data_IF_273627276996
#
_entry.id   IF_273627276996
#
_cell.length_a   1.000
_cell.length_b   1.000
_cell.length_c   1.000
_cell.angle_alpha   90.00
_cell.angle_beta   90.00
_cell.angle_gamma   90.00
#
_symmetry.space_group_name_H-M   'P 1'
#
loop_
_entity.id
_entity.type
_entity.pdbx_description
1 polymer ?
#
# COMPACT_ATOMS: atom_id res chain seq x y z
N UNK A 1 17.96 12.60 -10.03
CA UNK A 1 16.99 12.46 -9.66
C UNK A 1 16.89 11.68 -8.33
N UNK A 2 16.64 12.19 -7.23
CA UNK A 2 16.46 11.07 -6.23
C UNK A 2 15.52 10.22 -6.44
N UNK A 3 15.59 8.88 -6.07
CA UNK A 3 14.60 7.77 -6.05
C UNK A 3 13.33 8.27 -5.14
N UNK A 4 11.82 8.00 -5.86
CA UNK A 4 11.19 8.62 -4.55
C UNK A 4 11.35 7.75 -3.60
N UNK A 5 10.46 8.39 -2.33
CA UNK A 5 10.51 7.09 -1.52
C UNK A 5 9.77 5.87 -1.58
N UNK A 6 8.45 5.70 -2.85
CA UNK A 6 8.18 4.39 -3.58
C UNK A 6 8.95 3.54 -3.96
N UNK A 7 9.65 4.24 -4.49
CA UNK A 7 10.79 3.63 -5.58
C UNK A 7 11.84 2.77 -4.74
N UNK A 8 12.54 3.52 -3.55
CA UNK A 8 13.38 2.83 -2.76
C UNK A 8 12.26 1.83 -1.83
N UNK A 9 11.18 1.80 -1.44
CA UNK A 9 10.60 1.29 -0.86
C UNK A 9 10.17 -0.23 -1.24
N UNK A 10 9.91 0.17 -2.82
CA UNK A 10 9.74 -1.33 -3.99
C UNK A 10 11.18 -1.98 -4.06
N UNK A 11 12.09 -1.40 -3.83
CA UNK A 11 13.72 -1.76 -4.43
C UNK A 11 13.85 -2.33 -3.68
N UNK A 12 13.25 -2.25 -1.81
CA UNK A 12 13.73 -2.71 -0.40
C UNK A 12 12.95 -3.85 -0.31
N UNK A 13 11.67 -3.63 -0.94
CA UNK A 13 11.29 -4.94 -0.66
C UNK A 13 11.39 -6.34 -1.75
N UNK A 14 11.15 -5.79 -3.00
CA UNK A 14 12.11 -6.79 -3.86
C UNK A 14 13.26 -7.29 -3.82
N UNK A 15 14.16 -6.66 -2.99
CA UNK A 15 15.47 -7.20 -2.46
C UNK A 15 15.32 -8.41 -1.03
N UNK A 16 14.39 -7.55 -0.24
CA UNK A 16 13.88 -8.81 0.55
C UNK A 16 13.13 -9.61 0.11
N UNK A 17 12.45 -9.74 -0.43
CA UNK A 17 11.71 -11.09 -1.30
C UNK A 17 12.88 -11.74 -2.08
N UNK A 18 13.25 -11.52 -2.38
CA UNK A 18 15.17 -12.50 -3.38
C UNK A 18 15.58 -12.95 -2.42
N UNK A 19 15.58 -12.73 -0.98
CA UNK A 19 16.99 -12.82 0.06
C UNK A 19 16.34 -14.14 0.56
N UNK A 20 16.81 -15.25 0.12
CA UNK A 20 16.42 -16.35 0.99
C UNK A 20 16.59 -17.25 2.35
N UNK A 21 16.92 -15.67 3.32
CA UNK A 21 16.65 -15.21 4.74
C UNK A 21 16.28 -14.35 5.26
N UNK A 22 15.03 -14.90 5.57
CA UNK A 22 13.88 -14.17 6.15
C UNK A 22 14.22 -13.77 7.78
N UNK A 23 15.26 -13.33 8.17
CA UNK A 23 15.62 -12.34 9.56
C UNK A 23 15.29 -11.26 9.15
N UNK A 24 14.00 -11.40 10.15
CA UNK A 24 12.88 -10.94 11.21
C UNK A 24 13.98 -9.44 11.00
N UNK A 25 13.59 -8.50 11.09
CA UNK A 25 13.48 -6.89 11.35
C UNK A 25 12.83 -6.83 12.32
N UNK A 26 12.61 -7.08 13.79
CA UNK A 26 11.70 -6.94 14.97
C UNK A 26 11.24 -6.16 14.12
N UNK A 27 9.60 -5.54 14.16
CA UNK A 27 8.86 -4.22 14.38
C UNK A 27 9.18 -3.33 15.20
N UNK A 28 9.89 -2.49 15.26
CA UNK A 28 10.61 -1.55 16.44
C UNK A 28 9.57 -1.26 17.29
N UNK A 29 7.99 -1.78 16.68
CA UNK A 29 6.80 -1.27 17.18
C UNK A 29 5.89 -2.43 16.75
N UNK A 30 5.02 -3.57 17.85
CA UNK A 30 4.34 -3.83 17.33
C UNK A 30 2.85 -3.11 17.22
N UNK A 31 2.90 -2.01 18.01
CA UNK A 31 1.74 -1.03 18.52
C UNK A 31 1.73 -0.07 17.62
N UNK A 32 0.46 0.24 17.12
CA UNK A 32 0.52 1.52 16.74
C UNK A 32 0.39 3.03 17.94
N UNK A 33 1.86 3.71 17.58
CA UNK A 33 1.85 5.02 18.28
C UNK A 33 1.19 5.91 17.56
N UNK A 34 0.40 6.58 17.84
CA UNK A 34 -0.19 7.87 16.45
C UNK A 34 0.44 9.43 16.92
N UNK A 35 1.41 9.58 17.88
CA UNK A 35 2.31 10.39 18.19
C UNK A 35 3.71 10.67 17.04
N UNK A 36 3.72 9.66 16.30
CA UNK A 36 4.19 9.67 15.31
C UNK A 36 3.59 9.54 13.52
N UNK A 37 3.74 10.44 13.00
CA UNK A 37 2.97 11.18 11.99
C UNK A 37 2.86 10.32 10.93
N UNK A 38 4.22 9.43 11.05
CA UNK A 38 4.86 8.55 9.92
C UNK A 38 5.10 7.24 10.32
N UNK A 39 4.62 6.90 11.48
CA UNK A 39 4.73 5.82 12.25
C UNK A 39 4.08 4.39 11.34
N UNK A 40 3.33 4.93 10.74
CA UNK A 40 2.74 3.83 9.61
C UNK A 40 3.48 3.35 8.35
N UNK A 41 4.26 3.77 8.02
CA UNK A 41 5.72 3.68 7.31
C UNK A 41 6.41 1.80 7.77
N UNK A 42 6.55 1.55 8.90
CA UNK A 42 6.84 0.71 9.55
C UNK A 42 5.88 -0.55 9.77
N UNK A 43 4.91 -0.28 9.12
CA UNK A 43 3.51 -1.47 9.18
C UNK A 43 3.77 -2.30 7.68
N UNK A 44 3.42 -3.74 8.18
CA UNK A 44 3.79 -4.34 7.08
C UNK A 44 2.93 -4.19 6.01
N UNK A 45 1.31 -3.76 6.11
CA UNK A 45 0.25 -4.23 5.68
C UNK A 45 0.74 -2.82 4.38
N UNK A 46 1.38 -1.08 5.42
CA UNK A 46 1.54 -0.22 4.89
C UNK A 46 2.55 -0.23 3.51
N UNK A 47 3.31 -1.06 3.59
CA UNK A 47 4.67 -1.59 2.71
C UNK A 47 4.12 -2.29 1.79
N UNK A 48 3.11 -3.38 1.88
CA UNK A 48 2.71 -4.55 0.56
C UNK A 48 1.68 -3.23 0.03
N UNK A 49 0.87 -2.80 0.62
CA UNK A 49 -0.24 -1.77 -0.73
C UNK A 49 0.82 -0.76 -1.15
N UNK A 50 1.90 -0.37 -0.60
CA UNK A 50 2.86 0.79 -1.73
C UNK A 50 3.53 -0.15 -2.69
N UNK A 51 3.85 -1.10 -2.67
CA UNK A 51 4.31 -2.48 -3.70
C UNK A 51 3.17 -2.78 -4.22
N UNK A 52 1.99 -3.24 -4.05
CA UNK A 52 0.80 -3.37 -4.91
C UNK A 52 0.33 -2.04 -5.48
N UNK A 53 0.26 -0.92 -5.06
CA UNK A 53 0.46 0.09 -5.57
C UNK A 53 1.26 0.19 -7.21
N UNK A 54 2.31 0.56 -6.84
CA UNK A 54 3.57 0.36 -8.16
C UNK A 54 3.44 -0.79 -9.33
N UNK A 55 2.81 -2.29 -8.48
CA UNK A 55 3.29 -3.13 -9.65
C UNK A 55 1.33 -2.57 -10.58
N UNK A 56 0.46 -2.29 -9.88
CA UNK A 56 -1.08 -1.93 -10.64
C UNK A 56 -0.48 -1.00 -11.81
N UNK A 57 0.33 0.23 -11.26
CA UNK A 57 1.12 1.48 -12.15
C UNK A 57 1.57 1.04 -13.15
N UNK A 58 2.36 -0.25 -13.01
CA UNK A 58 3.19 -0.84 -14.31
C UNK A 58 2.60 -1.67 -14.79
N UNK A 59 1.31 -2.41 -14.37
CA UNK A 59 0.07 -3.27 -15.19
C UNK A 59 -0.85 -2.15 -15.89
N UNK A 60 -1.02 -1.11 -15.26
CA UNK A 60 -1.96 -0.57 -15.95
C UNK A 60 -1.76 0.69 -17.00
N UNK A 61 -0.02 1.25 -17.04
CA UNK A 61 0.49 1.74 -18.32
C UNK A 61 0.85 0.89 -19.31
N UNK A 62 0.78 -0.39 -19.11
CA UNK A 62 0.67 -1.48 -20.65
C UNK A 62 -0.73 -1.55 -21.26
N UNK A 63 -1.94 -1.51 -20.19
CA UNK A 63 -3.22 -1.25 -21.05
C UNK A 63 -3.15 -0.42 -22.29
N UNK A 64 -4.45 -0.56 -23.30
CA UNK A 64 -4.22 0.20 -24.21
C UNK A 64 -5.53 1.48 -24.15
N UNK A 65 -5.09 1.98 -24.87
CA UNK A 65 -6.40 3.95 -24.55
C UNK A 65 -7.58 2.95 -24.64
N UNK A 66 -8.55 1.76 -25.00
CA UNK A 66 -9.77 1.84 -24.95
C UNK A 66 -10.15 1.18 -23.78
N UNK A 67 -8.98 0.99 -22.82
CA UNK A 67 -9.38 0.42 -21.39
C UNK A 67 -9.11 1.38 -20.40
N UNK A 68 -8.92 3.17 -20.43
CA UNK A 68 -8.89 3.93 -20.38
C UNK A 68 -9.02 4.42 -18.15
N UNK A 69 -10.56 3.81 -18.43
CA UNK A 69 -11.56 3.68 -17.47
C UNK A 69 -11.13 2.77 -16.46
N UNK A 70 -10.88 1.45 -16.86
CA UNK A 70 -10.22 0.10 -15.83
C UNK A 70 -8.99 1.35 -15.25
N UNK A 71 -7.95 1.54 -16.46
CA UNK A 71 -6.86 2.01 -15.48
C UNK A 71 -7.32 3.12 -14.83
N UNK A 72 -7.72 4.03 -14.60
CA UNK A 72 -8.06 5.41 -13.75
C UNK A 72 -8.82 4.45 -12.50
N UNK A 73 -9.61 3.27 -12.35
CA UNK A 73 -9.91 2.73 -11.44
C UNK A 73 -9.20 2.06 -10.84
N UNK A 74 -8.21 0.89 -11.42
CA UNK A 74 -7.77 0.18 -10.77
C UNK A 74 -6.21 1.47 -9.72
N UNK A 75 -6.13 2.28 -10.61
CA UNK A 75 -5.03 3.32 -10.15
C UNK A 75 -5.22 3.79 -9.03
N UNK A 76 -6.66 4.16 -8.98
CA UNK A 76 -7.54 4.54 -8.01
C UNK A 76 -7.72 3.72 -6.54
N UNK A 77 -8.52 2.96 -6.56
CA UNK A 77 -8.71 1.89 -5.70
C UNK A 77 -7.33 1.92 -5.13
N UNK A 78 -6.25 1.08 -5.90
CA UNK A 78 -5.09 0.96 -5.17
C UNK A 78 -4.27 2.15 -4.39
N UNK A 79 -4.17 2.95 -5.25
CA UNK A 79 -4.22 4.85 -4.44
C UNK A 79 -4.86 4.45 -2.65
N UNK A 80 -5.87 4.30 -3.00
CA UNK A 80 -7.34 4.28 -1.52
C UNK A 80 -6.50 3.27 -0.55
N UNK A 81 -6.20 1.90 -1.56
CA UNK A 81 -5.59 1.08 -0.03
C UNK A 81 -4.58 2.12 0.94
N UNK A 82 -3.63 2.54 0.01
CA UNK A 82 -2.63 3.12 0.69
C UNK A 82 -3.20 4.30 1.69
N UNK A 83 -3.66 5.23 1.31
CA UNK A 83 -4.11 6.57 1.80
C UNK A 83 -4.72 5.95 2.97
N UNK A 84 -5.99 4.70 2.89
CA UNK A 84 -6.43 4.57 4.44
C UNK A 84 -6.18 4.29 4.98
N UNK A 85 -4.85 3.91 5.08
CA UNK A 85 -3.96 3.25 5.77
C UNK A 85 -3.04 4.25 6.49
N UNK A 86 -2.80 5.11 6.10
CA UNK A 86 -2.04 6.59 6.49
C UNK A 86 -3.10 7.72 7.13
N UNK A 87 -3.95 7.24 7.15
CA UNK A 87 -5.04 8.78 7.85
C UNK A 87 -5.80 7.59 8.25
N UNK A 88 -5.99 6.41 8.41
CA UNK A 88 -6.15 5.75 9.77
C UNK A 88 -5.35 6.00 10.86
N UNK A 89 -4.02 5.42 10.48
CA UNK A 89 -3.13 5.32 11.47
C UNK A 89 -2.70 6.91 12.04
N UNK A 90 -3.36 7.83 11.57
CA UNK A 90 -3.61 9.10 12.35
C UNK A 90 -4.16 9.47 13.27
N UNK A 91 -5.86 8.24 13.59
CA UNK A 91 -6.47 8.85 13.71
C UNK A 91 -6.39 8.87 15.48
N UNK A 92 -7.39 9.09 16.39
CA UNK A 92 -6.91 9.40 17.67
C UNK A 92 -7.35 8.06 18.41
N UNK A 93 -8.43 7.23 17.93
CA UNK A 93 -8.91 5.72 18.22
C UNK A 93 -8.87 5.17 17.69
N UNK A 94 -8.58 3.82 18.92
CA UNK A 94 -8.36 2.58 17.80
C UNK A 94 -9.71 2.06 16.94
N UNK A 95 -10.88 2.59 17.39
CA UNK A 95 -12.39 2.38 16.59
C UNK A 95 -11.89 2.99 15.08
N UNK A 96 -12.13 4.25 15.44
CA UNK A 96 -11.31 5.06 14.02
C UNK A 96 -10.32 4.31 13.21
N UNK A 97 -9.35 4.07 13.52
CA UNK A 97 -8.21 3.10 12.96
C UNK A 97 -8.81 1.93 11.93
N UNK A 98 -9.17 1.19 13.19
CA UNK A 98 -10.01 0.07 12.56
C UNK A 98 -11.17 0.30 11.27
N UNK A 99 -11.72 1.21 11.66
CA UNK A 99 -13.01 1.98 10.48
C UNK A 99 -12.17 2.73 8.97
N UNK A 100 -10.47 2.84 9.34
CA UNK A 100 -10.28 3.29 7.95
C UNK A 100 -9.21 1.89 7.69
N UNK A 101 -9.08 1.25 8.20
CA UNK A 101 -8.21 -0.23 7.49
C UNK A 101 -9.39 -1.09 7.02
N UNK A 102 -10.79 -1.31 7.59
CA UNK A 102 -12.24 -1.49 7.12
C UNK A 102 -12.05 -1.06 5.54
N UNK A 103 -11.91 0.34 4.95
CA UNK A 103 -11.65 0.99 3.93
C UNK A 103 -10.92 0.98 2.92
N UNK A 104 -9.71 0.47 3.55
CA UNK A 104 -8.69 0.13 2.91
C UNK A 104 -9.08 -1.80 2.27
N UNK A 105 -9.65 -2.01 2.90
CA UNK A 105 -9.95 -3.65 2.47
C UNK A 105 -10.94 -3.62 1.42
N UNK A 106 -11.76 -2.54 1.09
CA UNK A 106 -13.04 -2.33 0.35
C UNK A 106 -12.46 -1.75 -0.92
N UNK A 107 -11.42 -1.15 -0.99
CA UNK A 107 -10.57 -0.19 -2.34
C UNK A 107 -9.13 -1.72 -2.45
N UNK A 108 -9.48 -2.70 -1.41
CA UNK A 108 -8.64 -3.45 -2.21
C UNK A 108 -9.49 -4.93 -2.95
N UNK A 109 -10.50 -5.02 -3.01
CA UNK A 109 -11.38 -6.38 -3.00
C UNK A 109 -12.00 -5.59 -4.86
N UNK A 110 -11.86 -4.16 -4.74
CA UNK A 110 -11.92 -3.50 -6.05
C UNK A 110 -10.40 -3.25 -7.00
N UNK A 111 -9.35 -3.36 -6.48
CA UNK A 111 -8.25 -3.83 -7.23
C UNK A 111 -8.01 -4.80 -7.98
N UNK A 112 -8.87 -5.62 -6.83
CA UNK A 112 -8.74 -7.66 -7.25
C UNK A 112 -9.72 -7.88 -8.11
N UNK A 113 -11.05 -7.30 -7.40
CA UNK A 113 -12.16 -7.33 -9.07
C UNK A 113 -11.71 -6.97 -10.32
N UNK A 114 -11.28 -5.80 -10.46
CA UNK A 114 -10.39 -5.33 -11.87
C UNK A 114 -9.45 -5.75 -12.53
N UNK A 115 -8.38 -6.63 -11.89
CA UNK A 115 -7.80 -7.29 -12.51
C UNK A 115 -8.00 -8.66 -12.75
N UNK A 116 -8.90 -9.04 -12.29
CA UNK A 116 -9.58 -10.41 -12.66
C UNK A 116 -10.30 -10.68 -14.03
N UNK A 117 -11.72 -9.69 -13.88
CA UNK A 117 -11.83 -9.27 -15.28
C UNK A 117 -11.67 -8.82 -16.01
#
# INVERSE_FOLDING_TARGET
MDDTISQQLAEKTMKELSSSNLFYNPLKSTSRSWTDPEGYKYLVPWSNAVLLRFFVRRFTESLPKSEYRRKSQVDDAARSVVRNIEEGFKRTTTGEYLQFVGYSQGSLEEVKGDIRE
#
